data_IF_359913668538
#
_entry.id   IF_359913668538
#
_cell.length_a   1.000
_cell.length_b   1.000
_cell.length_c   1.000
_cell.angle_alpha   90.00
_cell.angle_beta   90.00
_cell.angle_gamma   90.00
#
_symmetry.space_group_name_H-M   'P 1'
#
loop_
_entity.id
_entity.type
_entity.pdbx_description
1 polymer ?
#
# COMPACT_ATOMS: atom_id res chain seq x y z
N UNK A 1 -4.71 -55.36 -28.11
CA UNK A 1 -5.75 -54.29 -28.49
C UNK A 1 -4.68 -53.32 -28.51
N UNK A 2 -4.75 -52.59 -29.66
CA UNK A 2 -4.07 -51.68 -29.89
C UNK A 2 -5.30 -49.94 -29.26
N UNK A 3 -4.68 -49.14 -28.52
CA UNK A 3 -5.50 -48.35 -28.03
C UNK A 3 -5.51 -47.48 -28.95
N UNK A 4 -6.34 -47.15 -29.95
CA UNK A 4 -5.98 -46.04 -30.71
C UNK A 4 -6.77 -44.67 -30.10
N UNK A 5 -6.11 -44.28 -29.08
CA UNK A 5 -6.49 -43.16 -28.98
C UNK A 5 -6.19 -42.07 -29.65
N UNK A 6 -7.57 -40.91 -30.26
CA UNK A 6 -6.84 -40.19 -31.12
C UNK A 6 -6.33 -39.08 -30.52
N UNK A 7 -5.13 -38.65 -31.53
CA UNK A 7 -4.21 -37.83 -30.81
C UNK A 7 -5.12 -36.33 -30.32
N UNK A 8 -4.63 -35.80 -28.92
CA UNK A 8 -5.73 -35.22 -28.64
C UNK A 8 -5.90 -33.43 -28.88
N UNK A 9 -4.55 -33.25 -29.94
CA UNK A 9 -4.21 -32.06 -30.87
C UNK A 9 -3.32 -32.69 -31.70
N UNK A 10 -4.38 -33.15 -32.72
CA UNK A 10 -3.09 -32.93 -34.18
C UNK A 10 -3.90 -32.37 -35.38
N UNK A 11 -4.75 -31.55 -35.41
CA UNK A 11 -5.17 -30.73 -36.78
C UNK A 11 -3.82 -29.31 -36.64
N UNK A 12 -3.79 -29.36 -37.79
CA UNK A 12 -3.21 -27.84 -38.40
C UNK A 12 -3.58 -26.81 -37.87
N UNK A 13 -4.62 -26.69 -37.54
CA UNK A 13 -5.19 -25.63 -36.89
C UNK A 13 -5.01 -25.41 -35.37
N UNK A 14 -4.93 -26.93 -34.56
CA UNK A 14 -5.50 -26.46 -33.16
C UNK A 14 -4.22 -25.85 -32.83
N UNK A 15 -2.46 -26.18 -33.45
CA UNK A 15 -1.49 -25.01 -32.55
C UNK A 15 -2.00 -23.51 -32.56
N UNK A 16 -3.04 -22.98 -33.87
CA UNK A 16 -3.37 -21.78 -33.72
C UNK A 16 -4.36 -21.20 -32.62
N UNK A 17 -5.80 -22.55 -32.64
CA UNK A 17 -5.97 -22.12 -30.90
C UNK A 17 -5.30 -22.34 -29.84
N UNK A 18 -4.23 -23.08 -29.63
CA UNK A 18 -3.71 -22.96 -28.13
C UNK A 18 -2.64 -21.67 -28.44
N UNK A 19 -2.21 -21.21 -29.58
CA UNK A 19 -1.80 -19.77 -29.17
C UNK A 19 -2.14 -18.81 -29.46
N UNK A 20 -3.27 -18.83 -30.10
CA UNK A 20 -4.47 -17.63 -29.74
C UNK A 20 -4.91 -17.90 -27.99
N UNK A 21 -4.99 -18.88 -27.38
CA UNK A 21 -5.56 -19.16 -26.01
C UNK A 21 -4.47 -18.66 -24.98
N UNK A 22 -2.73 -19.16 -25.43
CA UNK A 22 -2.05 -18.81 -24.84
C UNK A 22 -1.95 -17.06 -24.37
N UNK A 23 -2.18 -16.56 -25.75
CA UNK A 23 -1.89 -14.93 -26.39
C UNK A 23 -3.28 -14.42 -25.36
N UNK A 24 -4.31 -14.78 -25.43
CA UNK A 24 -5.25 -14.21 -24.74
C UNK A 24 -5.05 -14.46 -22.84
N UNK A 25 -4.39 -15.09 -22.66
CA UNK A 25 -4.11 -15.59 -21.20
C UNK A 25 -3.35 -14.80 -21.06
N UNK A 26 -2.17 -14.54 -21.50
CA UNK A 26 -1.14 -13.38 -21.55
C UNK A 26 -1.28 -12.10 -21.70
N UNK A 27 -2.18 -11.92 -22.15
CA UNK A 27 -3.16 -10.65 -21.73
C UNK A 27 -3.52 -9.81 -21.11
N UNK A 28 -4.29 -10.79 -20.51
CA UNK A 28 -5.62 -10.70 -19.45
C UNK A 28 -4.07 -11.16 -18.15
N UNK A 29 -2.84 -11.76 -18.05
CA UNK A 29 -2.43 -11.68 -16.76
C UNK A 29 -1.51 -10.77 -17.02
N UNK A 30 -1.02 -9.22 -18.25
CA UNK A 30 -0.13 -8.29 -18.25
C UNK A 30 -1.05 -7.55 -17.75
N UNK A 31 -2.54 -7.59 -18.42
CA UNK A 31 -3.50 -6.77 -17.68
C UNK A 31 -3.88 -6.45 -15.99
N UNK A 32 -3.84 -7.32 -15.08
CA UNK A 32 -3.84 -7.77 -14.63
C UNK A 32 -2.38 -7.53 -13.72
N UNK A 33 -1.54 -7.94 -13.93
CA UNK A 33 -0.08 -7.34 -13.60
C UNK A 33 0.02 -5.63 -13.92
N UNK A 34 -0.54 -5.22 -14.55
CA UNK A 34 -0.69 -4.13 -14.45
C UNK A 34 -1.45 -3.50 -13.67
N UNK A 35 -1.76 -4.02 -12.35
CA UNK A 35 -2.20 -3.59 -11.04
C UNK A 35 -2.08 -2.12 -10.94
N UNK A 36 -2.73 -1.39 -10.66
CA UNK A 36 -3.37 0.19 -10.67
C UNK A 36 -2.13 0.10 -9.84
N UNK A 37 -0.70 1.36 -10.32
CA UNK A 37 0.32 1.62 -8.96
C UNK A 37 -0.83 2.90 -8.16
N UNK A 38 -1.82 2.37 -7.03
CA UNK A 38 -2.55 3.22 -6.35
C UNK A 38 -0.71 4.32 -6.07
N UNK A 39 -0.76 5.54 -6.57
CA UNK A 39 0.71 5.81 -6.45
C UNK A 39 0.48 7.15 -5.46
N UNK A 40 0.31 7.11 -4.37
CA UNK A 40 0.59 7.88 -3.06
C UNK A 40 0.83 9.27 -3.69
N UNK A 41 -0.49 10.14 -3.09
CA UNK A 41 -0.43 11.26 -3.77
C UNK A 41 0.50 12.56 -3.15
N UNK A 42 0.98 11.70 -1.64
CA UNK A 42 1.36 12.57 -0.59
C UNK A 42 0.24 12.78 0.60
N UNK A 43 -0.97 12.83 -0.10
CA UNK A 43 -1.96 12.73 0.74
C UNK A 43 -1.98 11.66 2.20
N UNK A 44 -2.21 12.53 3.28
CA UNK A 44 -2.47 11.51 4.19
C UNK A 44 -3.35 12.46 5.49
N UNK A 45 -3.49 11.59 6.26
CA UNK A 45 -4.60 12.02 7.61
C UNK A 45 -3.73 11.45 8.47
N UNK A 46 -3.75 12.14 9.61
CA UNK A 46 -2.62 12.39 10.99
C UNK A 46 -3.88 12.60 11.74
N UNK A 47 -3.86 11.89 12.69
CA UNK A 47 -4.86 11.47 14.01
C UNK A 47 -4.17 11.19 15.37
N UNK A 48 -4.28 12.20 16.72
CA UNK A 48 -3.62 12.07 17.62
C UNK A 48 -4.58 11.87 18.69
N UNK A 49 -4.47 11.16 19.20
CA UNK A 49 -5.32 10.33 20.32
C UNK A 49 -5.05 11.20 21.80
N UNK A 50 -5.21 12.50 21.66
CA UNK A 50 -4.76 13.22 23.15
C UNK A 50 -6.26 13.51 23.25
N UNK A 51 -6.67 14.09 24.49
CA UNK A 51 -7.84 14.47 24.81
C UNK A 51 -7.45 16.10 25.06
N UNK A 52 -8.47 16.68 24.11
CA UNK A 52 -9.14 16.65 23.17
C UNK A 52 -8.53 15.90 21.73
N UNK A 53 -9.34 15.21 20.94
CA UNK A 53 -8.50 14.60 19.69
C UNK A 53 -8.35 15.17 18.66
N UNK A 54 -7.22 15.06 17.92
CA UNK A 54 -6.99 15.99 17.27
C UNK A 54 -6.87 14.75 15.34
N UNK A 55 -7.24 15.93 14.32
CA UNK A 55 -7.63 15.13 12.87
C UNK A 55 -6.35 16.27 12.36
N UNK A 56 -5.57 15.92 11.36
CA UNK A 56 -4.86 17.13 10.42
C UNK A 56 -5.41 16.22 9.51
N UNK A 57 -5.44 16.62 8.43
CA UNK A 57 -5.57 16.09 6.63
C UNK A 57 -4.97 16.93 5.76
N UNK A 58 -3.83 16.38 5.38
CA UNK A 58 -2.64 16.88 4.21
C UNK A 58 -3.29 16.42 2.96
N UNK A 59 -3.67 17.35 2.18
CA UNK A 59 -4.21 16.59 0.73
C UNK A 59 -3.18 16.78 -0.38
N UNK A 60 -1.75 16.99 0.10
CA UNK A 60 -0.70 17.23 -0.83
C UNK A 60 0.57 16.84 -0.05
N UNK A 61 1.92 15.90 -0.61
CA UNK A 61 2.79 16.14 0.27
C UNK A 61 3.42 17.53 0.63
N UNK A 62 3.64 17.69 1.77
CA UNK A 62 4.53 18.81 2.23
C UNK A 62 5.91 18.81 2.30
N UNK A 63 6.60 19.55 1.48
CA UNK A 63 7.92 20.24 1.25
C UNK A 63 8.78 20.52 2.60
N UNK A 64 8.38 20.87 3.70
CA UNK A 64 8.67 20.64 4.89
C UNK A 64 8.91 19.57 6.03
N UNK A 65 9.43 18.95 6.55
CA UNK A 65 9.18 18.48 7.44
C UNK A 65 7.98 18.84 8.76
N UNK A 66 6.44 18.38 9.13
CA UNK A 66 6.35 18.42 9.80
C UNK A 66 6.00 17.78 11.75
N UNK A 67 6.01 18.90 12.17
CA UNK A 67 6.04 18.59 13.69
C UNK A 67 4.81 18.56 14.04
N UNK A 68 4.68 17.43 15.25
CA UNK A 68 3.27 16.96 15.86
C UNK A 68 3.13 16.43 16.91
N UNK A 69 2.97 17.17 17.81
CA UNK A 69 2.86 17.03 19.22
C UNK A 69 1.81 16.09 19.74
N UNK A 70 2.20 15.02 19.77
CA UNK A 70 1.74 13.90 20.87
C UNK A 70 1.67 13.89 22.12
N UNK A 71 1.64 12.62 23.09
CA UNK A 71 0.76 13.02 24.54
C UNK A 71 2.15 12.44 25.07
N UNK A 72 3.34 11.74 24.29
CA UNK A 72 4.58 11.91 25.19
C UNK A 72 5.51 12.83 24.73
N UNK A 73 5.35 13.34 23.53
CA UNK A 73 6.28 14.82 23.39
C UNK A 73 6.03 14.78 21.99
N UNK A 74 7.05 15.39 21.22
CA UNK A 74 7.12 15.60 19.63
C UNK A 74 7.11 14.55 19.22
N UNK A 75 7.15 14.34 17.47
CA UNK A 75 7.43 13.58 16.23
C UNK A 75 7.36 14.07 15.00
N UNK A 76 8.28 14.06 14.32
CA UNK A 76 8.50 14.67 12.88
C UNK A 76 8.35 13.70 11.67
N UNK A 77 7.07 14.33 10.81
CA UNK A 77 6.60 13.50 9.37
C UNK A 77 7.22 14.03 8.39
N UNK A 78 7.94 13.59 7.26
CA UNK A 78 8.72 13.55 6.44
C UNK A 78 7.98 13.40 5.33
N UNK A 79 7.98 13.87 3.91
CA UNK A 79 7.23 13.35 2.99
C UNK A 79 8.52 13.49 1.85
N UNK A 80 9.08 12.14 1.31
CA UNK A 80 10.25 12.03 0.53
C UNK A 80 9.80 12.57 -1.16
N UNK A 81 11.02 12.40 -1.84
CA UNK A 81 10.96 12.73 -3.52
C UNK A 81 9.66 11.30 -3.90
N UNK A 82 9.84 10.81 -3.70
CA UNK A 82 9.01 9.37 -4.15
C UNK A 82 7.91 8.71 -3.56
N UNK A 83 7.52 9.72 -3.01
CA UNK A 83 5.57 9.65 -2.96
C UNK A 83 5.96 8.98 -1.58
N UNK A 84 6.73 9.31 -0.96
CA UNK A 84 6.81 7.91 0.40
C UNK A 84 6.56 9.18 1.77
N UNK A 85 6.24 8.43 2.88
CA UNK A 85 6.10 9.04 4.16
C UNK A 85 6.58 8.65 4.88
N UNK A 86 7.23 9.29 6.01
CA UNK A 86 8.14 8.13 7.37
C UNK A 86 8.16 9.52 8.67
N UNK A 87 7.96 8.43 9.84
CA UNK A 87 8.58 9.94 11.14
C UNK A 87 9.97 9.59 10.92
N UNK A 88 10.44 10.79 10.93
CA UNK A 88 12.12 11.15 11.23
C UNK A 88 12.33 10.99 12.56
N UNK A 89 11.57 11.29 13.70
CA UNK A 89 12.00 11.44 14.65
C UNK A 89 10.55 11.30 15.56
N UNK A 90 10.63 11.25 16.90
CA UNK A 90 9.60 10.92 17.95
C UNK A 90 9.98 10.73 19.25
N UNK A 91 9.66 11.21 20.32
CA UNK A 91 9.90 11.56 21.67
C UNK A 91 9.61 10.41 22.22
N UNK A 92 8.99 9.13 21.08
CA UNK A 92 8.78 7.36 22.23
C UNK A 92 10.24 6.60 22.85
N UNK A 93 10.35 6.15 23.65
CA UNK A 93 11.03 5.16 24.08
C UNK A 93 11.47 4.19 23.09
N UNK A 94 10.59 3.35 22.61
CA UNK A 94 10.76 2.10 21.47
C UNK A 94 11.15 2.39 20.47
N UNK A 95 10.86 3.70 19.69
CA UNK A 95 11.47 4.47 18.19
C UNK A 95 10.36 3.73 17.41
N UNK A 96 9.55 2.45 17.56
CA UNK A 96 8.95 1.50 16.38
C UNK A 96 8.86 2.67 15.39
N UNK A 97 7.61 3.64 15.34
CA UNK A 97 7.66 4.65 14.21
C UNK A 97 8.59 4.84 13.17
N UNK A 98 9.75 4.84 14.00
CA UNK A 98 10.77 5.52 13.21
C UNK A 98 11.32 4.65 12.39
N UNK A 99 11.89 3.37 12.99
CA UNK A 99 12.10 2.43 12.30
C UNK A 99 11.38 1.49 11.50
N UNK A 100 10.09 1.86 11.14
CA UNK A 100 9.44 1.57 10.17
C UNK A 100 9.92 2.19 9.08
N UNK A 101 10.25 3.30 8.69
CA UNK A 101 10.91 3.88 7.78
C UNK A 101 9.92 4.43 6.87
N UNK A 102 10.02 4.47 5.54
CA UNK A 102 9.71 4.78 4.48
C UNK A 102 8.40 3.89 3.75
N UNK A 103 7.10 4.39 3.60
CA UNK A 103 5.70 3.93 3.53
C UNK A 103 4.95 4.59 2.65
N UNK A 104 4.42 4.16 1.44
CA UNK A 104 3.56 4.86 0.42
C UNK A 104 1.75 4.21 1.20
N UNK A 105 2.16 3.30 1.47
CA UNK A 105 0.52 2.69 1.80
C UNK A 105 0.01 2.13 3.14
N UNK A 106 1.22 1.70 4.10
CA UNK A 106 0.96 1.56 4.54
C UNK A 106 1.05 2.49 6.55
N UNK A 107 0.03 2.68 7.28
CA UNK A 107 -0.29 3.54 8.57
C UNK A 107 1.12 2.83 8.88
N UNK A 108 2.05 4.73 9.40
CA UNK A 108 2.95 4.74 10.77
C UNK A 108 1.75 4.71 11.29
N UNK A 109 2.25 4.04 13.01
CA UNK A 109 1.54 4.07 14.47
C UNK A 109 2.65 4.30 15.40
N UNK A 110 2.48 5.19 16.20
CA UNK A 110 3.14 5.78 17.26
C UNK A 110 2.30 5.35 18.58
N UNK A 111 2.04 4.16 18.88
CA UNK A 111 1.18 3.73 20.40
C UNK A 111 1.53 4.58 21.45
N UNK A 112 2.94 4.71 22.17
CA UNK A 112 3.33 5.43 23.20
C UNK A 112 2.75 7.15 23.24
N UNK A 113 3.12 7.77 21.76
CA UNK A 113 2.79 9.26 21.26
C UNK A 113 1.15 9.50 20.70
N UNK A 114 0.57 8.38 21.23
CA UNK A 114 -0.95 8.39 20.71
C UNK A 114 -1.02 9.00 19.26
N UNK A 115 0.05 8.67 18.51
CA UNK A 115 -0.17 9.83 16.81
C UNK A 115 0.19 8.11 16.23
N UNK A 116 -0.94 8.60 14.72
CA UNK A 116 -1.49 7.58 13.91
C UNK A 116 -1.44 8.41 12.39
N UNK A 117 -0.35 8.16 11.23
CA UNK A 117 0.02 8.63 10.28
C UNK A 117 -0.82 7.55 9.14
N UNK A 118 -2.01 8.09 8.42
CA UNK A 118 -2.42 6.99 7.63
C UNK A 118 -2.35 7.62 6.13
N UNK A 119 -1.79 6.76 5.26
CA UNK A 119 -1.50 7.13 3.60
C UNK A 119 -2.86 6.83 2.90
N UNK A 120 -3.30 8.39 2.89
CA UNK A 120 -5.15 8.64 1.70
C UNK A 120 -4.45 7.48 0.18
N UNK A 121 -4.24 6.28 0.00
CA UNK A 121 -4.36 5.55 -1.04
C UNK A 121 -5.65 5.03 -1.01
N UNK A 122 -5.66 5.93 -3.03
CA UNK A 122 -7.21 5.36 -3.43
C UNK A 122 -7.69 4.11 -3.16
N UNK A 123 -7.49 2.83 -2.55
CA UNK A 123 -7.45 1.68 -2.39
C UNK A 123 -8.87 1.19 -1.68
N UNK A 124 -9.76 0.77 -2.84
CA UNK A 124 -10.63 -0.06 -2.29
C UNK A 124 -10.46 -0.95 -1.56
N UNK A 125 -9.87 -0.56 -0.32
CA UNK A 125 -9.08 -2.15 0.52
C UNK A 125 -10.06 -2.21 1.29
N UNK A 126 -10.06 -3.49 1.00
CA UNK A 126 -11.29 -4.50 1.64
C UNK A 126 -10.57 -4.63 3.56
N UNK A 127 -11.04 -4.10 4.69
CA UNK A 127 -10.20 -4.03 5.92
C UNK A 127 -10.89 -5.55 6.07
N UNK A 128 -9.31 -6.27 6.57
CA UNK A 128 -9.78 -7.67 7.20
C UNK A 128 -10.00 -7.33 8.60
N UNK A 129 -11.21 -7.96 9.24
CA UNK A 129 -11.47 -7.61 10.35
C UNK A 129 -11.33 -8.94 11.32
N UNK A 130 -10.50 -9.19 11.92
CA UNK A 130 -10.42 -10.36 12.72
C UNK A 130 -11.08 -9.93 14.19
N UNK A 131 -12.48 -10.55 14.43
CA UNK A 131 -13.18 -10.46 15.98
C UNK A 131 -12.80 -11.95 16.61
N UNK A 132 -12.11 -11.93 17.62
CA UNK A 132 -11.89 -12.58 18.69
C UNK A 132 -13.06 -12.74 19.81
#
# INVERSE_FOLDING_TARGET
MKDNIPPIFAGKHDWLILLALLAVSLLAWAGHHHGRSDSFNGACRVRILTEPPQELVFNQAQPRPVEVKGRTGLAVIEWGSDKRIRISSSACPCKTCVNMGWTDSSSLICVPNGIIVEPLVNTGQKVDAVTR
#
